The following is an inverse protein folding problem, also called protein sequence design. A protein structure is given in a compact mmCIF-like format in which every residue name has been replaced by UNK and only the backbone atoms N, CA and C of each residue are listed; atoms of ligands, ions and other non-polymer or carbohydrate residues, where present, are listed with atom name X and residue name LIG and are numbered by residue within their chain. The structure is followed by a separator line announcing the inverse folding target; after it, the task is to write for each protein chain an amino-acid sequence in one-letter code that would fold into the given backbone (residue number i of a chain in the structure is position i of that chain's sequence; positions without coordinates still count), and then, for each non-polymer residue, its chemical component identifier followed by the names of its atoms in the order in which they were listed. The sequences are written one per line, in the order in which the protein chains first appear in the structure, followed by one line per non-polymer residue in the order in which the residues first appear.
data_IF_481974433270
#
_entry.id   IF_481974433270
#
_cell.length_a   1.000
_cell.length_b   1.000
_cell.length_c   1.000
_cell.angle_alpha   90.00
_cell.angle_beta   90.00
_cell.angle_gamma   90.00
#
_symmetry.space_group_name_H-M   'P 1'
#
loop_
_entity.id
_entity.type
_entity.pdbx_description
1 polymer ?
#
# COMPACT_ATOMS: atom_id res chain seq x y z
N UNK A 1 25.33 -13.38 -1.92
CA UNK A 1 23.85 -14.44 -1.96
C UNK A 1 24.01 -15.51 -2.46
N UNK A 2 24.96 -16.05 -3.89
CA UNK A 2 24.82 -17.43 -3.88
C UNK A 2 25.30 -18.09 -2.35
N UNK A 3 26.34 -17.46 -1.86
CA UNK A 3 26.54 -18.34 -0.58
C UNK A 3 25.33 -18.47 0.22
N UNK A 4 24.42 -17.94 0.93
CA UNK A 4 23.43 -17.96 1.52
C UNK A 4 22.25 -18.75 0.48
N UNK A 5 22.24 -18.89 -0.79
CA UNK A 5 20.96 -19.87 -1.53
C UNK A 5 21.75 -21.21 -1.20
N UNK A 6 22.86 -21.59 -1.35
CA UNK A 6 23.77 -22.76 -1.25
C UNK A 6 23.02 -23.71 0.36
N UNK A 7 23.39 -22.39 1.21
CA UNK A 7 23.04 -22.87 2.78
C UNK A 7 21.75 -23.30 2.88
N UNK A 8 20.55 -22.66 1.98
CA UNK A 8 19.58 -22.38 2.45
C UNK A 8 19.08 -24.06 1.06
N UNK A 9 19.31 -24.24 0.39
CA UNK A 9 19.84 -25.51 -0.18
C UNK A 9 20.00 -26.54 0.44
N UNK A 10 21.09 -26.65 0.96
CA UNK A 10 21.63 -27.77 1.95
C UNK A 10 20.28 -27.87 3.44
N UNK A 11 19.79 -27.01 3.60
CA UNK A 11 18.70 -27.24 4.81
C UNK A 11 17.53 -27.71 4.15
N UNK A 12 17.29 -27.32 3.05
CA UNK A 12 15.41 -27.78 2.14
C UNK A 12 16.01 -29.18 1.82
N UNK A 13 17.42 -29.50 1.93
CA UNK A 13 17.50 -31.31 1.35
C UNK A 13 17.10 -31.90 2.45
N UNK A 14 17.95 -31.31 4.07
CA UNK A 14 17.36 -31.88 5.19
C UNK A 14 16.60 -32.39 5.57
N UNK A 15 15.35 -31.48 5.32
CA UNK A 15 14.39 -31.31 6.02
C UNK A 15 13.57 -32.82 6.41
N UNK A 16 13.32 -33.93 4.98
CA UNK A 16 12.26 -34.74 4.92
C UNK A 16 13.69 -35.96 4.88
N UNK A 17 13.88 -36.78 5.23
CA UNK A 17 14.92 -37.88 5.50
C UNK A 17 14.78 -39.19 4.17
N UNK A 18 14.09 -38.55 2.82
CA UNK A 18 14.58 -38.84 1.29
C UNK A 18 14.35 -37.91 0.41
N UNK A 19 14.43 -36.37 0.45
CA UNK A 19 14.84 -35.66 0.15
C UNK A 19 16.51 -35.58 -0.10
N UNK A 20 17.09 -36.00 0.87
CA UNK A 20 18.60 -36.38 0.50
C UNK A 20 19.27 -36.34 -1.16
N UNK A 21 18.34 -36.79 -1.99
CA UNK A 21 18.68 -36.80 -3.55
C UNK A 21 18.04 -35.31 -3.89
N UNK A 22 19.29 -34.67 -4.32
CA UNK A 22 19.04 -33.90 -5.42
C UNK A 22 18.77 -33.97 -6.62
N UNK A 23 18.98 -35.18 -7.62
CA UNK A 23 18.50 -35.38 -8.30
C UNK A 23 17.14 -35.51 -8.93
N UNK A 24 15.80 -36.43 -7.27
CA UNK A 24 14.89 -36.32 -7.54
C UNK A 24 13.86 -34.68 -7.91
N UNK A 25 14.53 -33.41 -6.76
CA UNK A 25 14.42 -32.29 -7.14
C UNK A 25 14.79 -31.83 -8.66
N UNK A 26 15.78 -31.66 -9.12
CA UNK A 26 15.78 -31.52 -10.41
C UNK A 26 15.21 -32.07 -11.41
N UNK A 27 14.82 -33.54 -11.59
CA UNK A 27 13.95 -34.15 -12.14
C UNK A 27 12.17 -33.09 -11.65
N UNK A 28 12.07 -32.83 -10.69
CA UNK A 28 11.01 -32.23 -10.41
C UNK A 28 11.10 -31.03 -11.07
N UNK A 29 11.89 -30.08 -11.35
CA UNK A 29 12.16 -29.06 -12.00
C UNK A 29 12.15 -29.16 -12.99
N UNK A 30 12.68 -30.04 -13.59
CA UNK A 30 13.00 -30.17 -15.45
C UNK A 30 11.51 -30.72 -15.59
N UNK A 31 10.64 -31.44 -14.89
CA UNK A 31 9.02 -31.17 -15.20
C UNK A 31 8.27 -29.97 -15.83
N UNK A 32 8.50 -28.93 -14.80
CA UNK A 32 7.96 -27.78 -14.62
C UNK A 32 8.76 -26.69 -15.31
N UNK A 33 9.73 -26.83 -16.07
CA UNK A 33 10.59 -25.97 -16.60
C UNK A 33 9.59 -25.12 -17.71
N UNK A 34 9.09 -25.73 -18.39
CA UNK A 34 8.21 -25.34 -19.63
C UNK A 34 7.29 -24.68 -19.44
N UNK A 35 6.68 -24.88 -18.18
CA UNK A 35 5.40 -23.97 -17.95
C UNK A 35 6.18 -23.01 -17.15
N UNK A 36 7.22 -22.84 -16.46
CA UNK A 36 7.66 -21.82 -15.86
C UNK A 36 8.35 -20.74 -16.84
N UNK A 37 8.83 -21.69 -18.01
CA UNK A 37 9.34 -20.16 -19.16
C UNK A 37 8.09 -19.54 -19.83
N UNK A 38 7.41 -20.14 -20.03
CA UNK A 38 5.83 -19.96 -20.38
C UNK A 38 5.12 -18.59 -19.29
N UNK A 39 6.12 -18.14 -18.01
CA UNK A 39 5.26 -17.51 -17.35
C UNK A 39 6.37 -16.00 -17.79
N UNK A 40 7.06 -16.46 -18.41
CA UNK A 40 7.98 -14.88 -19.05
C UNK A 40 8.23 -14.43 -20.23
N UNK A 41 7.36 -13.75 -20.40
CA UNK A 41 6.16 -13.64 -21.83
C UNK A 41 7.12 -12.40 -23.01
N UNK A 42 8.23 -12.17 -22.02
CA UNK A 42 9.27 -11.06 -22.84
C UNK A 42 10.51 -12.11 -23.36
N UNK A 43 10.59 -12.95 -23.57
CA UNK A 43 11.48 -13.85 -24.11
C UNK A 43 10.70 -14.47 -25.60
N UNK A 44 11.35 -13.61 -26.76
CA UNK A 44 11.02 -13.99 -28.05
C UNK A 44 11.40 -15.46 -28.11
N UNK A 45 10.99 -16.76 -27.33
CA UNK A 45 11.58 -17.84 -27.98
C UNK A 45 10.84 -18.85 -29.09
N UNK A 46 10.09 -18.10 -30.06
CA UNK A 46 9.32 -18.66 -31.46
C UNK A 46 10.21 -18.40 -31.94
N UNK A 47 10.96 -20.04 -31.87
CA UNK A 47 11.60 -20.97 -33.15
C UNK A 47 12.90 -20.76 -32.59
N UNK A 48 13.61 -20.27 -31.39
CA UNK A 48 15.09 -20.74 -31.05
C UNK A 48 15.04 -22.32 -30.47
N UNK A 49 15.76 -23.43 -30.39
CA UNK A 49 16.04 -24.29 -29.57
C UNK A 49 17.00 -23.74 -28.39
N UNK A 50 16.28 -23.48 -27.50
CA UNK A 50 16.75 -23.18 -26.65
C UNK A 50 18.18 -24.36 -26.16
N UNK A 51 19.34 -24.11 -26.00
CA UNK A 51 20.58 -24.62 -26.27
C UNK A 51 20.11 -25.39 -24.37
N UNK A 52 20.97 -26.73 -25.03
CA UNK A 52 20.48 -27.90 -23.48
C UNK A 52 21.03 -27.35 -22.35
N UNK A 53 22.12 -26.59 -22.46
CA UNK A 53 23.11 -26.06 -21.61
C UNK A 53 21.79 -24.97 -20.76
N UNK A 54 21.59 -24.21 -21.58
CA UNK A 54 20.72 -22.84 -21.12
C UNK A 54 19.21 -23.88 -20.10
N UNK A 55 18.99 -24.71 -20.76
CA UNK A 55 17.24 -25.33 -19.86
C UNK A 55 18.33 -25.96 -18.97
N UNK A 56 19.02 -26.41 -18.71
CA UNK A 56 19.57 -27.07 -17.19
C UNK A 56 19.85 -25.81 -16.30
N UNK A 57 20.54 -24.84 -16.96
CA UNK A 57 20.57 -23.72 -16.30
C UNK A 57 19.50 -23.33 -15.65
N UNK A 58 18.65 -23.02 -16.18
CA UNK A 58 16.82 -22.88 -15.83
C UNK A 58 16.56 -23.72 -15.12
N UNK A 59 16.76 -24.72 -14.93
CA UNK A 59 16.41 -25.60 -13.85
C UNK A 59 17.13 -25.92 -12.84
N UNK A 60 18.39 -25.42 -12.90
CA UNK A 60 19.19 -25.44 -11.62
C UNK A 60 18.62 -23.79 -10.70
N UNK A 61 18.51 -22.76 -11.79
CA UNK A 61 18.21 -21.39 -11.21
C UNK A 61 16.84 -21.65 -10.07
N UNK A 62 15.84 -22.32 -11.46
CA UNK A 62 14.63 -22.76 -10.19
C UNK A 62 14.40 -23.21 -9.01
N UNK A 63 15.18 -24.10 -9.11
CA UNK A 63 15.89 -25.26 -7.62
C UNK A 63 16.46 -24.26 -6.36
N UNK A 64 17.49 -23.94 -7.07
CA UNK A 64 18.37 -22.90 -5.96
C UNK A 64 17.81 -21.47 -5.54
N UNK A 65 16.85 -20.91 -6.48
CA UNK A 65 16.38 -19.50 -5.75
C UNK A 65 14.94 -20.21 -5.26
N UNK A 66 13.88 -21.17 -5.76
CA UNK A 66 12.87 -21.83 -5.18
C UNK A 66 12.95 -22.11 -3.41
N UNK A 67 13.94 -23.50 -3.69
CA UNK A 67 14.40 -23.12 -2.40
C UNK A 67 14.88 -22.20 -1.21
N UNK A 68 15.70 -20.90 -1.78
CA UNK A 68 15.99 -19.59 -0.81
C UNK A 68 14.92 -19.13 -0.78
N UNK A 69 14.26 -19.31 -1.57
CA UNK A 69 12.70 -18.30 -1.32
C UNK A 69 11.79 -18.69 0.08
N UNK A 70 11.34 -19.95 -0.59
CA UNK A 70 10.60 -21.18 0.45
C UNK A 70 11.34 -20.93 2.12
N UNK A 71 12.55 -21.21 1.98
CA UNK A 71 13.60 -21.49 3.31
C UNK A 71 13.61 -20.27 4.05
N UNK A 72 14.00 -19.01 3.05
CA UNK A 72 13.76 -18.12 3.99
C UNK A 72 12.85 -17.68 4.72
N UNK A 73 11.32 -17.80 4.16
CA UNK A 73 9.74 -17.46 4.71
C UNK A 73 10.03 -18.40 5.53
N UNK A 74 10.25 -19.84 6.05
CA UNK A 74 10.14 -20.70 6.99
C UNK A 74 10.62 -20.15 8.10
N UNK A 75 12.12 -19.91 7.65
CA UNK A 75 12.84 -18.90 8.86
C UNK A 75 12.14 -18.21 9.72
N UNK A 76 11.09 -17.10 8.41
CA UNK A 76 11.30 -15.56 8.97
C UNK A 76 10.00 -16.49 9.84
N UNK A 77 8.91 -17.18 9.66
CA UNK A 77 7.52 -18.05 10.63
C UNK A 77 8.58 -19.01 11.85
N UNK A 78 9.53 -18.88 11.95
CA UNK A 78 10.55 -20.08 12.68
C UNK A 78 9.60 -21.10 12.86
N UNK A 79 9.60 -21.85 11.47
CA UNK A 79 9.44 -22.88 10.82
C UNK A 79 10.93 -23.75 10.38
N UNK A 80 11.58 -23.66 11.39
CA UNK A 80 13.06 -24.60 11.42
C UNK A 80 13.33 -25.51 11.56
N UNK A 81 14.39 -26.45 10.89
CA UNK A 81 14.46 -27.69 11.60
C UNK A 81 15.27 -27.69 12.83
N UNK A 82 14.56 -28.96 14.10
CA UNK A 82 15.52 -29.12 15.26
C UNK A 82 16.79 -29.24 15.19
N UNK A 83 17.46 -27.80 15.87
CA UNK A 83 18.58 -28.07 16.21
C UNK A 83 19.64 -26.96 15.31
N UNK A 84 19.08 -26.15 14.58
CA UNK A 84 19.16 -25.41 13.50
C UNK A 84 18.88 -24.09 13.92
N UNK A 85 20.20 -22.98 13.89
CA UNK A 85 19.91 -21.53 14.07
C UNK A 85 19.73 -20.62 12.26
N UNK A 86 19.14 -19.79 13.06
CA UNK A 86 18.85 -18.28 11.32
C UNK A 86 19.98 -18.99 10.86
N UNK A 87 20.33 -18.91 9.63
CA UNK A 87 21.29 -18.70 8.72
C UNK A 87 21.08 -17.26 8.38
N UNK A 88 20.61 -16.40 8.33
CA UNK A 88 21.42 -14.72 7.82
C UNK A 88 20.09 -14.06 9.15
N UNK A 89 21.93 -13.52 10.17
CA UNK A 89 21.49 -13.45 11.75
C UNK A 89 21.08 -11.81 11.48
N UNK A 90 21.89 -10.69 10.90
CA UNK A 90 21.92 -9.82 10.62
C UNK A 90 20.49 -9.15 10.17
N UNK A 91 19.70 -8.32 10.96
CA UNK A 91 18.77 -7.95 10.61
C UNK A 91 18.31 -7.03 9.32
N UNK A 92 19.42 -6.09 9.35
CA UNK A 92 19.67 -5.33 7.87
C UNK A 92 19.41 -5.96 6.75
N UNK A 93 20.16 -7.07 6.53
CA UNK A 93 20.01 -8.37 5.11
C UNK A 93 19.07 -9.01 5.20
N UNK A 94 18.08 -9.22 6.39
CA UNK A 94 16.48 -9.82 6.05
C UNK A 94 15.57 -8.87 5.84
N UNK A 95 16.37 -7.25 6.12
CA UNK A 95 15.35 -5.73 5.41
C UNK A 95 15.44 -5.73 3.96
N UNK A 96 16.49 -6.56 3.42
CA UNK A 96 16.93 -5.74 2.27
C UNK A 96 16.61 -7.02 1.38
N UNK A 97 16.52 -8.07 1.94
CA UNK A 97 15.85 -9.14 1.45
C UNK A 97 14.39 -9.56 1.21
N UNK A 98 14.30 -8.81 2.31
CA UNK A 98 12.37 -9.11 1.83
C UNK A 98 11.81 -8.10 0.65
N UNK A 99 12.49 -6.59 0.52
CA UNK A 99 12.63 -5.93 -0.31
C UNK A 99 12.88 -6.32 -1.84
N UNK A 100 13.94 -7.34 -1.58
CA UNK A 100 14.66 -8.11 -2.92
C UNK A 100 13.46 -9.35 -3.51
N UNK A 101 13.17 -9.56 -2.87
CA UNK A 101 11.76 -10.57 -2.66
C UNK A 101 10.12 -10.09 -3.13
N UNK A 102 10.56 -8.64 -2.87
CA UNK A 102 9.04 -7.95 -3.77
C UNK A 102 9.75 -6.90 -5.17
N UNK A 103 10.55 -6.95 -5.60
CA UNK A 103 11.04 -6.45 -7.18
C UNK A 103 10.27 -7.52 -8.13
N UNK A 104 9.67 -6.54 -8.76
CA UNK A 104 8.73 -6.95 -10.07
C UNK A 104 9.72 -8.35 -10.73
N UNK A 105 11.03 -7.86 -11.41
CA UNK A 105 12.12 -8.94 -11.73
C UNK A 105 12.70 -9.89 -11.19
N UNK A 106 12.31 -10.39 -9.65
CA UNK A 106 12.70 -10.95 -9.08
C UNK A 106 11.97 -12.36 -8.32
N UNK A 107 11.25 -12.70 -9.80
CA UNK A 107 9.85 -13.30 -9.41
C UNK A 107 9.48 -14.47 -9.83
N UNK A 108 9.62 -15.85 -9.17
CA UNK A 108 9.51 -17.17 -9.45
C UNK A 108 7.58 -17.51 -9.58
N UNK A 109 7.46 -18.38 -10.45
CA UNK A 109 6.34 -18.91 -10.59
C UNK A 109 5.65 -19.49 -9.30
N UNK A 110 4.54 -19.21 -8.96
CA UNK A 110 3.93 -19.24 -7.42
C UNK A 110 4.05 -21.31 -7.57
N UNK A 111 3.66 -21.31 -8.54
CA UNK A 111 3.48 -23.12 -8.67
C UNK A 111 4.96 -23.85 -8.63
N UNK A 112 5.70 -23.65 -8.88
CA UNK A 112 7.26 -23.94 -8.54
C UNK A 112 7.71 -23.71 -7.48
N UNK A 113 7.63 -22.57 -6.39
CA UNK A 113 7.37 -22.43 -5.32
C UNK A 113 6.57 -23.70 -4.10
N UNK A 114 5.47 -23.53 -4.45
CA UNK A 114 4.16 -24.54 -4.27
C UNK A 114 4.67 -25.95 -3.91
N UNK A 115 4.93 -26.60 -5.31
CA UNK A 115 5.65 -27.61 -5.12
C UNK A 115 6.97 -27.77 -4.33
N UNK A 116 8.34 -27.45 -4.69
CA UNK A 116 9.47 -27.29 -3.71
C UNK A 116 8.65 -27.20 -2.25
N UNK A 117 8.06 -26.60 -1.82
CA UNK A 117 7.21 -26.70 -0.50
C UNK A 117 6.83 -27.59 0.14
N UNK A 118 5.86 -28.57 -1.25
CA UNK A 118 5.23 -29.93 -0.55
C UNK A 118 6.20 -30.99 -1.16
N UNK A 119 6.76 -30.59 -1.78
CA UNK A 119 8.37 -32.05 -1.40
C UNK A 119 8.95 -31.95 -0.26
N UNK A 120 9.21 -31.00 0.30
CA UNK A 120 9.95 -30.79 1.38
C UNK A 120 9.01 -30.01 2.65
N UNK A 121 7.59 -30.50 2.83
CA UNK A 121 6.69 -30.40 4.12
C UNK A 121 7.09 -31.38 5.31
N UNK A 122 7.31 -31.59 6.07
CA UNK A 122 6.89 -32.28 7.00
C UNK A 122 5.63 -32.32 7.96
N UNK A 123 4.80 -33.53 7.70
CA UNK A 123 3.69 -33.81 7.86
C UNK A 123 2.63 -33.33 8.78
N UNK A 124 1.71 -31.76 8.26
CA UNK A 124 1.21 -31.40 9.08
C UNK A 124 1.56 -29.79 9.52
N UNK A 125 2.07 -29.51 8.41
CA UNK A 125 2.61 -28.31 8.34
C UNK A 125 1.21 -26.81 7.46
N UNK A 126 1.41 -26.06 8.27
CA UNK A 126 0.96 -24.48 7.59
C UNK A 126 1.10 -24.36 6.10
N UNK A 127 -0.33 -24.30 5.74
CA UNK A 127 -0.10 -24.11 3.97
C UNK A 127 1.31 -22.91 3.14
N UNK A 128 2.08 -22.85 2.15
CA UNK A 128 2.85 -22.11 2.30
C UNK A 128 2.10 -20.48 1.96
N UNK A 129 1.06 -20.55 1.13
CA UNK A 129 0.34 -19.35 0.89
C UNK A 129 0.41 -18.29 2.41
N UNK A 130 0.00 -19.04 3.56
CA UNK A 130 -0.59 -18.69 5.20
C UNK A 130 0.84 -18.06 5.60
N UNK A 131 2.39 -18.72 5.28
CA UNK A 131 3.42 -18.74 5.16
C UNK A 131 4.00 -17.17 4.89
N UNK A 132 3.73 -17.21 3.77
CA UNK A 132 3.92 -15.94 2.58
C UNK A 132 3.27 -14.62 3.30
N UNK A 133 1.72 -14.59 3.63
CA UNK A 133 0.92 -13.76 4.07
C UNK A 133 1.44 -13.02 5.84
N UNK A 134 2.31 -14.13 6.43
CA UNK A 134 2.10 -13.93 7.62
C UNK A 134 3.63 -13.01 7.73
N UNK A 135 4.50 -13.19 6.73
CA UNK A 135 5.83 -12.92 6.08
C UNK A 135 5.89 -11.62 5.59
N UNK A 136 4.96 -10.98 4.96
CA UNK A 136 4.66 -9.96 3.95
C UNK A 136 3.83 -9.33 4.24
N UNK A 137 2.83 -9.39 5.75
CA UNK A 137 1.74 -8.66 6.09
C UNK A 137 2.46 -7.51 6.94
N UNK A 138 1.54 -6.31 6.58
CA UNK A 138 1.55 -5.14 7.27
C UNK A 138 0.50 -4.69 8.92
N UNK A 139 -0.27 -5.79 8.58
CA UNK A 139 -0.98 -6.08 10.13
C UNK A 139 -0.98 -7.40 10.84
N UNK A 140 -1.33 -7.26 12.30
CA UNK A 140 -1.11 -8.16 12.52
C UNK A 140 -2.63 -8.56 12.91
N UNK A 141 -3.78 -8.55 12.21
CA UNK A 141 -4.76 -9.02 11.93
C UNK A 141 -4.94 -9.99 10.84
N UNK A 142 -5.70 -11.55 11.73
CA UNK A 142 -5.81 -12.65 11.21
C UNK A 142 -6.43 -12.07 9.55
N UNK A 143 -5.62 -12.78 8.85
CA UNK A 143 -6.22 -12.54 7.66
C UNK A 143 -8.20 -13.03 7.73
N UNK A 144 -8.43 -12.50 6.91
CA UNK A 144 -9.74 -12.94 6.22
C UNK A 144 -9.39 -14.25 5.17
N UNK A 145 -9.58 -15.62 5.33
CA UNK A 145 -9.67 -16.52 4.45
C UNK A 145 -9.74 -16.17 2.98
N UNK A 146 -9.03 -15.51 2.13
CA UNK A 146 -8.99 -15.72 1.03
C UNK A 146 -8.89 -17.21 0.91
N UNK A 147 -10.02 -17.64 0.59
CA UNK A 147 -10.30 -19.00 -0.91
C UNK A 147 -9.80 -18.69 -2.12
N UNK A 148 -8.84 -18.28 -2.07
CA UNK A 148 -7.73 -18.16 -3.38
C UNK A 148 -7.29 -19.97 -3.55
N UNK A 149 -7.81 -20.43 -4.59
CA UNK A 149 -7.58 -21.68 -5.16
C UNK A 149 -5.84 -21.19 -5.62
N UNK A 150 -4.88 -21.67 -4.67
CA UNK A 150 -3.67 -21.68 -4.91
C UNK A 150 -3.03 -21.85 -6.24
N UNK A 151 -3.88 -22.49 -7.12
CA UNK A 151 -3.65 -22.95 -8.47
C UNK A 151 -3.96 -21.65 -9.32
N UNK A 152 -4.40 -20.35 -9.20
CA UNK A 152 -4.77 -18.94 -9.13
C UNK A 152 -3.40 -17.84 -9.26
N UNK A 153 -2.73 -17.92 -8.19
CA UNK A 153 -1.57 -17.41 -8.32
C UNK A 153 -0.34 -17.63 -9.15
N UNK A 154 0.39 -16.42 -9.51
CA UNK A 154 1.22 -16.35 -10.87
C UNK A 154 2.41 -16.66 -10.19
N UNK A 155 2.73 -15.31 -9.03
CA UNK A 155 3.99 -15.50 -8.58
C UNK A 155 4.06 -14.83 -6.64
N UNK A 156 4.91 -14.31 -6.32
CA UNK A 156 4.64 -14.25 -4.74
C UNK A 156 4.31 -12.75 -4.52
N UNK A 157 4.92 -11.97 -5.72
CA UNK A 157 4.19 -10.49 -5.62
C UNK A 157 3.14 -10.36 -5.91
N UNK A 158 2.39 -11.21 -6.85
CA UNK A 158 0.85 -10.90 -6.72
C UNK A 158 -0.01 -11.37 -5.62
N UNK A 159 0.34 -12.71 -4.71
CA UNK A 159 -0.38 -12.76 -3.33
C UNK A 159 -0.03 -11.57 -2.64
N UNK A 160 1.41 -11.22 -2.05
CA UNK A 160 1.68 -9.82 -1.87
C UNK A 160 0.54 -8.67 -2.12
N UNK A 161 0.39 -8.02 -3.66
CA UNK A 161 -0.69 -7.24 -3.71
C UNK A 161 -2.04 -7.47 -3.86
N UNK A 162 -2.39 -8.66 -3.57
CA UNK A 162 -3.93 -9.16 -3.20
C UNK A 162 -4.33 -9.04 -1.82
N UNK A 163 -2.37 -9.33 -1.38
CA UNK A 163 -2.99 -9.26 0.65
C UNK A 163 -2.77 -7.89 0.99
N UNK A 164 -2.24 -6.88 0.23
CA UNK A 164 -2.23 -5.34 0.85
C UNK A 164 -3.46 -5.16 0.10
N UNK A 165 -3.94 -5.38 -0.84
CA UNK A 165 -5.33 -5.19 -1.80
C UNK A 165 -6.53 -4.82 -0.62
N UNK A 166 -6.37 -5.82 0.18
CA UNK A 166 -7.74 -6.05 0.97
C UNK A 166 -8.70 -5.51 1.17
N UNK A 167 -10.19 -5.26 0.77
CA UNK A 167 -11.13 -4.98 0.04
C UNK A 167 -11.87 -3.69 0.95
N UNK A 168 -11.67 -2.36 0.39
CA UNK A 168 -12.38 -1.29 0.68
C UNK A 168 -13.12 -2.14 1.42
N UNK A 169 -13.69 -1.14 2.84
CA UNK A 169 -15.13 -2.21 2.96
C UNK A 169 -16.29 -1.95 2.56
N UNK A 170 -16.52 -1.22 1.64
CA UNK A 170 -17.82 -0.31 0.55
C UNK A 170 -16.69 -0.44 -1.24
N UNK A 171 -17.58 -1.51 -1.78
CA UNK A 171 -17.90 -1.34 -3.36
C UNK A 171 -18.68 -0.69 -4.00
N UNK A 172 -18.50 0.63 -4.28
CA UNK A 172 -19.14 1.57 -4.62
C UNK A 172 -19.88 1.43 -5.95
N UNK A 173 -21.10 1.82 -6.17
CA UNK A 173 -21.68 2.08 -7.35
C UNK A 173 -21.71 3.22 -7.91
N UNK A 174 -21.54 2.72 -9.58
CA UNK A 174 -21.45 4.22 -10.32
C UNK A 174 -22.91 4.84 -10.65
N UNK A 175 -22.42 6.49 -10.55
CA UNK A 175 -22.98 7.30 -11.80
C UNK A 175 -22.10 8.82 -11.71
N UNK A 176 -22.36 8.25 -13.12
CA UNK A 176 -21.40 9.27 -14.12
C UNK A 176 -21.99 10.62 -13.87
N UNK A 177 -21.61 11.97 -14.02
CA UNK A 177 -21.56 13.24 -14.21
C UNK A 177 -19.80 13.93 -14.19
N UNK A 178 -19.41 14.74 -15.24
CA UNK A 178 -18.54 15.64 -15.24
C UNK A 178 -18.49 17.28 -14.35
N UNK A 179 -17.97 17.91 -14.31
CA UNK A 179 -16.07 17.87 -14.15
C UNK A 179 -15.94 18.78 -13.11
N UNK A 180 -14.43 18.70 -12.51
CA UNK A 180 -13.10 19.82 -11.91
C UNK A 180 -13.90 20.65 -11.30
N UNK A 181 -12.92 20.96 -9.99
CA UNK A 181 -11.63 20.49 -8.99
C UNK A 181 -12.25 21.48 -7.71
N UNK A 182 -11.36 21.12 -6.43
CA UNK A 182 -11.86 21.72 -5.54
C UNK A 182 -10.91 21.42 -4.17
N UNK A 183 -10.80 22.22 -2.86
CA UNK A 183 -9.86 22.69 -2.01
C UNK A 183 -10.15 21.50 -0.75
N UNK A 184 -9.44 20.91 0.01
CA UNK A 184 -9.85 20.15 1.44
C UNK A 184 -9.57 20.46 2.80
N UNK A 185 -10.43 20.13 3.67
CA UNK A 185 -10.55 19.94 4.92
C UNK A 185 -10.34 18.45 5.52
N UNK A 186 -9.73 18.22 6.68
CA UNK A 186 -9.07 16.53 7.01
C UNK A 186 -9.55 16.76 8.69
N UNK A 187 -9.61 15.70 9.10
CA UNK A 187 -10.15 15.46 10.23
C UNK A 187 -8.99 14.47 10.84
N UNK A 188 -9.17 14.12 12.33
CA UNK A 188 -8.70 13.44 13.15
C UNK A 188 -8.55 12.27 13.37
N UNK A 189 -8.72 11.33 12.21
CA UNK A 189 -8.96 9.83 12.05
C UNK A 189 -7.24 8.95 12.21
N UNK A 190 -6.29 10.21 12.08
CA UNK A 190 -4.65 9.56 12.49
C UNK A 190 -4.43 8.77 13.77
N UNK A 191 -5.13 9.40 15.03
CA UNK A 191 -5.28 8.40 16.18
C UNK A 191 -5.33 7.14 16.46
N UNK A 192 -6.43 6.29 15.51
CA UNK A 192 -7.20 5.30 15.11
C UNK A 192 -6.39 4.05 14.99
N UNK A 193 -5.67 4.87 13.51
CA UNK A 193 -4.90 3.93 13.18
C UNK A 193 -4.15 3.60 13.63
N UNK A 194 -3.00 4.63 14.06
CA UNK A 194 -1.92 4.65 15.05
C UNK A 194 -1.72 3.47 16.15
N UNK A 195 -2.81 3.48 17.40
CA UNK A 195 -3.78 2.82 17.78
C UNK A 195 -3.39 1.38 17.87
N UNK A 196 -3.30 0.54 16.67
CA UNK A 196 -3.51 -0.37 15.91
C UNK A 196 -2.21 -1.22 15.39
N UNK A 197 -1.03 -0.43 15.26
CA UNK A 197 0.58 -0.38 15.03
C UNK A 197 1.14 -0.89 15.97
N UNK A 198 0.95 0.35 16.83
CA UNK A 198 1.78 0.24 18.07
C UNK A 198 1.63 -0.56 19.98
N UNK A 199 0.53 -1.64 19.51
CA UNK A 199 -0.20 -2.52 20.62
C UNK A 199 -0.19 -3.78 20.52
N UNK A 200 0.37 -4.93 20.88
CA UNK A 200 0.58 -6.11 20.42
C UNK A 200 -0.84 -6.33 21.39
N UNK A 201 -1.64 -5.56 22.07
CA UNK A 201 -2.76 -6.19 22.90
C UNK A 201 -3.95 -4.74 22.96
N UNK A 202 -4.97 -5.22 22.10
CA UNK A 202 -6.11 -4.34 22.46
C UNK A 202 -7.19 -5.14 21.28
N UNK A 203 -8.18 -5.66 22.26
CA UNK A 203 -9.56 -6.58 21.20
C UNK A 203 -10.12 -5.42 20.89
N UNK A 204 -10.62 -4.11 20.90
CA UNK A 204 -11.40 -2.91 20.35
C UNK A 204 -10.88 -1.84 20.04
N UNK A 205 -11.44 -2.09 18.87
CA UNK A 205 -11.76 -0.95 18.06
C UNK A 205 -12.04 -0.93 16.76
N UNK A 206 -13.29 -0.74 16.40
CA UNK A 206 -14.14 -1.69 14.50
C UNK A 206 -13.49 -1.12 14.12
N UNK A 207 -13.41 -2.59 12.80
CA UNK A 207 -13.87 -2.19 11.65
C UNK A 207 -12.08 -3.04 10.71
N UNK A 208 -12.30 -3.52 9.32
CA UNK A 208 -11.90 -3.88 8.27
C UNK A 208 -11.31 -2.24 7.53
N UNK A 209 -10.70 -1.33 8.42
CA UNK A 209 -10.51 0.07 7.46
C UNK A 209 -8.79 -0.18 7.02
N UNK A 210 -9.17 -0.27 5.48
CA UNK A 210 -8.18 -0.79 4.19
C UNK A 210 -7.49 0.50 4.67
N UNK A 211 -5.96 0.64 3.98
CA UNK A 211 -5.31 2.21 3.76
C UNK A 211 -6.19 2.61 2.42
N UNK A 212 -6.62 2.42 1.60
CA UNK A 212 -7.58 2.80 0.49
C UNK A 212 -8.80 3.16 0.85
N UNK A 213 -9.49 3.40 2.22
CA UNK A 213 -10.34 3.73 2.29
C UNK A 213 -10.74 5.30 2.42
N UNK A 214 -10.75 5.76 1.65
CA UNK A 214 -10.83 7.68 1.35
C UNK A 214 -12.24 7.68 0.93
N UNK A 215 -12.96 8.64 1.82
CA UNK A 215 -14.16 8.70 1.79
C UNK A 215 -14.19 10.60 2.29
N UNK A 216 -15.37 11.05 1.12
CA UNK A 216 -15.94 12.18 1.02
C UNK A 216 -17.38 12.47 1.66
N UNK A 217 -17.11 13.43 2.68
CA UNK A 217 -18.73 13.44 3.30
C UNK A 217 -18.84 14.59 3.90
N UNK A 218 -19.57 15.40 3.33
CA UNK A 218 -20.34 16.76 4.31
C UNK A 218 -19.08 17.72 3.94
N UNK A 219 -18.06 17.99 3.21
CA UNK A 219 -17.19 19.14 3.29
C UNK A 219 -15.80 18.43 4.17
N UNK A 220 -15.55 17.12 4.27
CA UNK A 220 -14.86 16.54 4.95
C UNK A 220 -14.35 15.18 4.02
N UNK A 221 -12.75 15.36 3.70
CA UNK A 221 -12.23 14.36 3.42
C UNK A 221 -11.35 13.43 4.40
N UNK A 222 -11.93 11.82 4.53
CA UNK A 222 -11.41 11.01 5.62
C UNK A 222 -10.57 10.52 4.72
N UNK A 223 -8.98 10.54 5.07
CA UNK A 223 -7.97 9.89 4.50
C UNK A 223 -7.41 8.94 5.64
N UNK A 224 -7.36 7.64 5.40
CA UNK A 224 -6.69 6.59 6.43
C UNK A 224 -5.04 7.39 6.80
N UNK A 225 -4.13 6.91 8.19
CA UNK A 225 -2.91 7.17 8.23
C UNK A 225 -1.97 6.86 7.88
N UNK A 226 -1.05 7.37 6.64
CA UNK A 226 -0.38 6.39 6.16
C UNK A 226 1.30 7.13 6.82
N UNK A 227 1.82 5.78 7.08
CA UNK A 227 3.17 5.68 7.40
C UNK A 227 4.44 5.69 6.38
N UNK A 228 4.97 7.20 6.51
CA UNK A 228 6.09 7.08 5.35
C UNK A 228 7.04 6.72 5.56
N UNK A 229 8.44 5.38 5.45
CA UNK A 229 9.42 4.87 6.19
C UNK A 229 10.44 4.38 4.85
N UNK A 230 11.22 4.53 5.44
CA UNK A 230 12.49 4.32 4.01
C UNK A 230 12.53 3.29 2.99
N UNK A 231 11.81 1.85 3.47
CA UNK A 231 11.58 0.81 2.81
C UNK A 231 10.11 0.77 1.61
N UNK A 232 8.96 1.74 2.45
CA UNK A 232 8.20 2.21 1.71
C UNK A 232 8.03 2.46 0.18
N UNK A 233 9.45 3.85 -0.41
CA UNK A 233 9.00 3.83 -1.14
C UNK A 233 9.52 2.91 -2.64
N UNK A 234 10.55 1.83 -2.45
CA UNK A 234 10.69 0.56 -3.28
C UNK A 234 9.70 0.27 -3.25
N UNK A 235 8.77 -0.39 -2.05
CA UNK A 235 7.42 -1.26 -2.12
C UNK A 235 6.61 -0.91 -3.21
N UNK A 236 6.16 0.68 -2.71
CA UNK A 236 5.28 1.67 -3.28
C UNK A 236 5.33 1.50 -5.47
N UNK A 237 6.62 1.56 -5.49
CA UNK A 237 7.05 1.98 -6.77
C UNK A 237 6.94 0.73 -7.80
N UNK A 238 7.32 -0.32 -6.90
CA UNK A 238 7.26 -2.02 -7.15
C UNK A 238 5.73 -2.36 -7.44
N UNK A 239 4.89 -2.11 -6.86
CA UNK A 239 3.60 -2.30 -6.46
C UNK A 239 2.83 -1.73 -7.93
N UNK A 240 2.55 -0.43 -8.29
CA UNK A 240 2.28 0.37 -8.86
C UNK A 240 2.86 -0.11 -10.56
N UNK A 241 4.19 -0.43 -10.39
CA UNK A 241 4.77 -0.70 -11.72
C UNK A 241 3.81 -2.16 -12.22
N UNK A 242 3.84 -2.96 -10.97
CA UNK A 242 3.06 -4.67 -11.42
C UNK A 242 1.45 -3.88 -11.77
N UNK A 243 0.88 -2.90 -11.06
CA UNK A 243 -0.20 -2.35 -11.65
C UNK A 243 -0.59 -2.11 -12.62
N UNK A 244 0.36 -1.18 -13.43
CA UNK A 244 0.40 -0.64 -14.56
C UNK A 244 0.74 -1.63 -16.06
N UNK A 245 1.52 -2.86 -15.39
CA UNK A 245 1.77 -3.96 -16.34
C UNK A 245 1.50 -5.22 -16.78
N UNK A 246 0.44 -5.24 -15.50
CA UNK A 246 -0.36 -6.90 -15.13
C UNK A 246 -2.00 -6.50 -16.07
N UNK A 247 -2.05 -7.80 -16.82
CA UNK A 247 -3.15 -7.32 -17.12
C UNK A 247 -4.54 -8.38 -15.97
N UNK A 248 -3.60 -8.47 -15.20
CA UNK A 248 -4.77 -9.56 -14.74
C UNK A 248 -5.08 -8.65 -13.07
N UNK A 249 -4.72 -7.26 -12.99
CA UNK A 249 -4.95 -6.17 -11.76
C UNK A 249 -6.18 -5.21 -12.67
N UNK A 250 -7.55 -5.75 -12.32
CA UNK A 250 -8.32 -5.05 -12.56
C UNK A 250 -8.61 -3.40 -11.74
N UNK A 251 -8.49 -3.92 -10.78
CA UNK A 251 -8.35 -2.57 -9.40
C UNK A 251 -6.90 -1.89 -9.15
N UNK A 252 -6.30 -0.77 -9.28
CA UNK A 252 -5.09 -0.80 -9.53
C UNK A 252 -5.02 0.13 -8.26
N UNK A 253 -5.93 -0.13 -7.07
CA UNK A 253 -5.20 0.81 -5.54
C UNK A 253 -4.28 1.73 -5.14
N UNK A 254 -3.11 0.67 -5.46
CA UNK A 254 -1.87 1.72 -5.49
C UNK A 254 -1.36 3.00 -6.20
N UNK A 255 -1.93 2.32 -7.46
CA UNK A 255 -1.42 3.58 -8.40
C UNK A 255 -2.40 4.82 -8.48
N UNK A 256 -3.63 4.72 -7.96
CA UNK A 256 -4.34 5.42 -7.78
C UNK A 256 -4.98 5.97 -6.79
N UNK A 257 -4.01 5.62 -5.42
CA UNK A 257 -3.25 6.14 -4.04
C UNK A 257 -2.78 6.94 -4.23
N UNK A 258 -1.22 6.23 -5.23
CA UNK A 258 -0.12 7.11 -5.58
C UNK A 258 -1.03 8.60 -6.19
N UNK A 259 -1.35 8.75 -7.27
CA UNK A 259 -2.32 9.32 -8.17
C UNK A 259 -2.82 10.74 -7.32
N UNK A 260 -3.99 10.06 -6.34
CA UNK A 260 -4.31 10.85 -4.94
C UNK A 260 -3.44 11.57 -4.27
N UNK A 261 -2.85 10.63 -3.89
CA UNK A 261 -1.76 11.99 -2.75
C UNK A 261 -0.83 12.78 -3.74
N UNK A 262 -0.82 12.67 -4.89
CA UNK A 262 0.53 13.46 -5.51
C UNK A 262 -0.67 14.51 -5.92
N UNK A 263 -1.92 14.59 -6.00
CA UNK A 263 -2.77 15.79 -6.00
C UNK A 263 -2.74 16.61 -4.79
N UNK A 264 -2.62 15.45 -3.64
CA UNK A 264 -2.85 16.43 -2.20
C UNK A 264 -1.80 17.27 -1.65
N UNK A 265 -0.51 16.65 -2.02
CA UNK A 265 1.00 17.18 -1.65
C UNK A 265 1.86 17.81 -2.42
N UNK A 266 1.80 18.82 -3.01
CA UNK A 266 2.47 19.44 -4.00
C UNK A 266 3.57 20.17 -3.23
N UNK A 267 3.37 20.31 -2.09
CA UNK A 267 4.77 20.98 -1.68
C UNK A 267 4.92 21.01 0.32
N UNK A 268 5.88 20.97 1.24
CA UNK A 268 5.88 20.90 2.39
C UNK A 268 5.21 21.40 3.29
N UNK A 269 4.33 22.69 2.70
CA UNK A 269 3.46 23.36 3.66
C UNK A 269 2.29 21.72 3.63
N UNK A 270 1.92 21.37 2.24
CA UNK A 270 0.46 20.11 2.17
C UNK A 270 1.18 19.28 3.14
N UNK A 271 2.30 18.69 3.42
CA UNK A 271 2.41 17.72 3.94
C UNK A 271 2.59 17.88 5.71
N UNK A 272 3.08 19.36 5.95
CA UNK A 272 3.08 19.66 7.79
C UNK A 272 1.78 20.09 7.81
N UNK A 273 0.99 20.30 6.93
CA UNK A 273 -0.46 20.51 7.59
C UNK A 273 -1.57 18.87 7.63
N UNK A 274 -0.91 17.85 6.69
CA UNK A 274 -1.41 16.44 6.83
C UNK A 274 -1.06 15.78 8.20
N UNK A 275 0.46 15.94 8.48
CA UNK A 275 0.93 15.87 10.21
C UNK A 275 0.47 16.14 10.81
N UNK A 276 0.11 18.11 11.14
CA UNK A 276 -0.87 18.12 11.94
C UNK A 276 -2.58 17.31 12.43
N UNK A 277 -3.20 17.10 10.84
CA UNK A 277 -4.32 15.99 11.39
C UNK A 277 -3.64 14.84 11.36
N UNK A 278 -2.37 14.39 11.70
CA UNK A 278 -2.45 13.08 11.80
C UNK A 278 -2.71 12.07 10.40
N UNK A 279 -3.11 12.27 9.24
CA UNK A 279 -2.77 11.55 8.00
C UNK A 279 -1.38 11.02 7.57
N UNK A 280 -0.50 12.05 8.14
CA UNK A 280 0.98 11.30 7.63
C UNK A 280 1.97 11.29 9.19
N UNK A 281 2.53 10.12 9.11
CA UNK A 281 3.67 9.97 9.90
C UNK A 281 4.93 10.13 9.22
N UNK A 282 5.83 10.73 8.75
CA UNK A 282 7.06 11.26 8.48
C UNK A 282 7.96 10.57 9.67
N UNK A 283 8.98 9.46 8.74
CA UNK A 283 10.11 8.55 9.65
C UNK A 283 11.33 8.73 8.28
N UNK A 284 10.89 9.19 7.10
CA UNK A 284 12.14 9.61 6.67
C UNK A 284 12.97 11.09 6.30
N UNK A 285 12.71 11.91 7.42
CA UNK A 285 13.71 13.09 6.80
C UNK A 285 12.56 14.09 7.37
N UNK A 286 12.47 15.43 6.77
CA UNK A 286 11.90 16.37 6.75
C UNK A 286 10.54 16.54 5.98
N UNK A 287 9.78 17.60 5.81
CA UNK A 287 8.63 17.32 5.42
C UNK A 287 8.69 17.83 3.46
N UNK A 288 9.48 18.10 3.15
CA UNK A 288 10.30 18.25 1.77
C UNK A 288 10.31 16.88 1.40
N UNK A 289 10.95 15.69 1.74
CA UNK A 289 11.40 14.75 1.15
C UNK A 289 10.13 13.89 1.23
N UNK A 290 9.54 14.02 2.25
CA UNK A 290 7.95 13.19 2.20
C UNK A 290 7.27 14.07 0.94
N UNK A 291 7.27 15.41 0.32
CA UNK A 291 6.67 15.86 -0.35
C UNK A 291 7.29 15.13 -2.20
N UNK A 292 8.12 15.39 -2.07
CA UNK A 292 9.12 14.70 -3.09
C UNK A 292 8.84 12.84 -3.17
N UNK A 293 8.83 12.19 -2.19
CA UNK A 293 8.26 10.86 -2.31
C UNK A 293 6.91 10.76 -3.19
N UNK A 294 6.04 11.48 -2.53
CA UNK A 294 4.42 11.38 -3.55
C UNK A 294 4.23 11.54 -4.66
N UNK A 295 5.29 12.94 -4.81
CA UNK A 295 5.71 13.17 -6.34
C UNK A 295 6.02 12.98 -7.34
N UNK A 296 7.25 11.98 -6.75
CA UNK A 296 8.08 11.21 -7.61
C UNK A 296 7.08 9.28 -7.71
N UNK A 297 6.22 9.29 -6.86
CA UNK A 297 5.53 7.88 -7.01
C UNK A 297 4.26 8.02 -8.21
N UNK A 298 3.38 9.43 -8.20
CA UNK A 298 2.45 9.50 -8.96
C UNK A 298 3.57 10.11 -10.15
N UNK A 299 4.23 10.40 -10.75
CA UNK A 299 4.63 10.87 -11.86
C UNK A 299 4.70 9.11 -12.57
N UNK A 300 4.42 9.49 -13.67
CA UNK A 300 4.19 8.73 -15.28
C UNK A 300 3.71 7.16 -15.12
N UNK A 301 2.14 7.83 -13.46
CA UNK A 301 1.66 6.50 -13.75
C UNK A 301 -0.11 6.81 -14.61
N UNK A 302 -0.09 5.67 -15.94
CA UNK A 302 -1.55 6.07 -16.21
C UNK A 302 -2.57 5.49 -15.65
N UNK A 303 -3.37 7.26 -15.32
CA UNK A 303 -4.64 6.74 -14.38
C UNK A 303 -6.00 5.86 -16.27
N UNK A 304 -6.43 4.77 -15.08
CA UNK A 304 -7.51 4.17 -16.25
C UNK A 304 -8.49 4.88 -15.98
N UNK A 305 -9.11 4.21 -16.96
CA UNK A 305 -10.78 4.75 -16.90
C UNK A 305 -11.54 4.33 -16.03
N UNK A 306 -11.75 3.55 -14.75
CA UNK A 306 -12.11 3.17 -13.35
C UNK A 306 -11.21 3.76 -12.36
N UNK A 307 -10.76 4.73 -12.13
CA UNK A 307 -10.01 5.71 -10.87
C UNK A 307 -10.95 5.43 -10.21
N UNK A 308 -10.15 4.59 -8.98
CA UNK A 308 -11.22 3.97 -7.44
C UNK A 308 -11.38 5.35 -6.98
N UNK A 309 -11.10 6.71 -6.86
CA UNK A 309 -10.99 8.02 -6.55
C UNK A 309 -12.39 8.79 -6.94
N UNK A 310 -12.36 8.13 -8.44
CA UNK A 310 -13.33 9.31 -8.88
C UNK A 310 -14.79 10.09 -8.40
N UNK A 311 -15.30 8.89 -7.73
CA UNK A 311 -16.22 9.53 -6.83
C UNK A 311 -16.24 10.64 -6.23
N UNK A 312 -15.27 10.57 -4.56
CA UNK A 312 -14.83 10.97 -3.62
C UNK A 312 -14.04 12.67 -4.41
N UNK A 313 -13.67 12.40 -5.39
CA UNK A 313 -12.65 13.65 -5.87
C UNK A 313 -14.16 14.48 -6.93
N UNK A 314 -14.97 14.03 -7.25
CA UNK A 314 -16.28 14.67 -7.92
C UNK A 314 -17.61 15.19 -6.70
N UNK A 315 -17.54 14.57 -5.48
CA UNK A 315 -18.44 15.06 -4.21
C UNK A 315 -17.98 16.15 -3.53
N UNK A 316 -15.79 16.06 -3.48
CA UNK A 316 -15.32 17.17 -3.09
C UNK A 316 -15.42 18.46 -3.68
N UNK A 317 -15.49 18.37 -5.17
CA UNK A 317 -15.65 18.89 -6.28
C UNK A 317 -16.87 20.05 -5.77
N UNK A 318 -18.02 19.34 -6.19
CA UNK A 318 -19.61 19.63 -5.77
C UNK A 318 -19.60 20.23 -4.88
N UNK A 319 -19.13 19.95 -3.70
CA UNK A 319 -19.45 20.74 -2.69
C UNK A 319 -18.89 21.98 -2.39
N UNK A 320 -17.30 22.26 -2.86
CA UNK A 320 -16.85 23.04 -2.95
C UNK A 320 -17.46 24.23 -4.02
N UNK A 321 -18.20 23.95 -4.71
CA UNK A 321 -18.83 24.78 -5.84
C UNK A 321 -19.93 25.69 -5.21
N UNK A 322 -20.23 25.03 -4.43
CA UNK A 322 -21.75 25.53 -3.56
C UNK A 322 -21.62 27.14 -3.46
N UNK A 323 -22.04 28.26 -4.19
CA UNK A 323 -21.61 29.45 -3.79
C UNK A 323 -21.36 29.98 -2.08
N UNK A 324 -22.14 29.22 -0.90
CA UNK A 324 -21.67 29.42 0.25
C UNK A 324 -21.03 29.05 0.63
N UNK A 325 -20.36 27.67 0.09
CA UNK A 325 -19.15 27.46 0.58
C UNK A 325 -17.66 27.81 -0.26
N UNK A 326 -18.11 28.65 -1.28
CA UNK A 326 -16.74 29.34 -1.51
C UNK A 326 -17.12 30.55 -0.95
N UNK A 327 -17.98 31.23 -0.26
CA UNK A 327 -18.11 32.40 0.14
C UNK A 327 -17.23 32.22 1.40
N UNK A 328 -17.83 30.88 2.22
CA UNK A 328 -17.05 30.54 3.35
C UNK A 328 -16.19 30.26 3.73
N UNK A 329 -15.21 29.87 2.71
CA UNK A 329 -13.83 29.26 2.35
C UNK A 329 -13.09 30.32 2.13
N UNK A 330 -13.47 31.51 1.42
CA UNK A 330 -12.72 32.89 0.88
C UNK A 330 -12.69 33.79 2.50
N UNK A 331 -13.90 33.47 3.03
CA UNK A 331 -13.80 34.32 4.49
C UNK A 331 -13.06 34.02 5.31
N UNK A 332 -12.90 32.36 5.60
CA UNK A 332 -12.03 32.31 6.04
C UNK A 332 -10.46 32.24 6.16
N UNK A 333 -10.36 32.06 4.66
CA UNK A 333 -8.70 32.52 4.45
C UNK A 333 -8.54 33.97 4.40
N UNK A 334 -9.26 34.74 4.33
CA UNK A 334 -8.82 36.03 4.05
C UNK A 334 -9.16 36.69 5.66
N UNK A 335 -9.69 36.76 6.60
CA UNK A 335 -9.91 37.20 7.98
C UNK A 335 -9.80 36.36 8.44
N UNK A 336 -9.48 34.76 8.92
CA UNK A 336 -9.22 33.97 9.57
C UNK A 336 -8.06 33.66 9.77
N UNK A 337 -6.86 33.34 8.70
CA UNK A 337 -5.59 33.08 8.42
C UNK A 337 -4.87 34.03 8.98
N UNK A 338 -5.15 35.15 9.57
CA UNK A 338 -4.54 36.34 9.61
C UNK A 338 -5.19 37.16 10.86
N UNK A 339 -3.91 37.04 12.09
CA UNK A 339 -5.00 37.50 13.33
C UNK A 339 -5.27 39.14 13.43
N UNK A 340 -4.91 40.01 12.35
CA UNK A 340 -4.77 41.03 12.87
C UNK A 340 -6.58 41.33 11.93
N UNK A 341 -6.71 40.80 10.35
CA UNK A 341 -7.43 40.65 10.00
C UNK A 341 -8.71 40.43 10.46
N UNK A 342 -9.05 39.32 11.51
CA UNK A 342 -9.99 38.72 12.21
C UNK A 342 -10.26 39.64 13.50
N UNK A 343 -9.28 40.42 14.28
CA UNK A 343 -9.64 41.36 15.27
C UNK A 343 -10.37 42.69 14.20
N UNK A 344 -9.53 43.23 13.35
CA UNK A 344 -10.08 44.13 12.66
C UNK A 344 -11.49 43.91 12.16
N UNK A 345 -11.90 42.49 12.03
CA UNK A 345 -13.54 42.58 11.34
C UNK A 345 -14.47 42.16 12.15
N UNK A 346 -14.24 41.63 13.41
CA UNK A 346 -14.59 41.74 14.87
C UNK A 346 -14.99 42.92 15.61
N UNK A 347 -13.71 43.89 15.49
CA UNK A 347 -13.84 45.52 15.98
C UNK A 347 -15.00 45.64 15.02
N UNK A 348 -14.82 46.12 14.12
CA UNK A 348 -15.89 46.65 12.37
C UNK A 348 -17.25 45.92 13.17
N UNK A 349 -17.78 44.69 13.22
CA UNK A 349 -18.74 44.35 13.76
C UNK A 349 -19.40 44.84 15.23
N UNK A 350 -18.29 44.91 15.87
CA UNK A 350 -18.75 45.53 17.19
C UNK A 350 -19.16 47.06 17.27
N UNK A 351 -18.62 47.70 16.56
CA UNK A 351 -19.12 49.53 16.08
C UNK A 351 -20.07 49.52 15.20
N UNK A 352 -20.47 48.27 14.57
CA UNK A 352 -21.80 48.34 13.52
C UNK A 352 -23.03 47.92 14.69
N UNK A 353 -23.10 47.39 15.24
CA UNK A 353 -23.97 47.17 16.10
C UNK A 353 -24.28 47.70 17.22
N UNK A 354 -23.23 48.99 17.81
CA UNK A 354 -23.05 49.83 18.34
C UNK A 354 -24.09 50.96 17.92
N UNK A 355 -23.47 51.04 16.89
CA UNK A 355 -24.13 52.52 15.74
C UNK A 355 -25.86 52.03 15.19
N UNK A 356 -26.07 51.16 15.46
CA UNK A 356 -27.15 50.82 15.19
C UNK A 356 -28.27 50.64 16.32
N UNK A 357 -27.65 50.27 17.42
CA UNK A 357 -28.22 50.86 18.86
C UNK A 357 -28.40 52.01 19.23
N UNK A 358 -27.41 53.17 18.79
CA UNK A 358 -27.51 54.26 19.06
C UNK A 358 -28.40 55.19 18.18
N UNK A 359 -28.69 54.25 16.84
CA UNK A 359 -29.25 55.38 16.02
C UNK A 359 -30.78 54.81 16.51
N UNK A 360 -31.14 53.56 17.19
CA UNK A 360 -32.63 53.18 17.47
C UNK A 360 -32.74 53.96 18.64
N UNK A 361 -32.01 54.23 19.24
CA UNK A 361 -32.21 54.81 20.67
C UNK A 361 -32.42 56.42 20.44
N UNK A 362 -31.60 56.93 19.50
CA UNK A 362 -31.78 58.04 19.23
C UNK A 362 -33.21 58.57 18.36
N UNK A 363 -33.84 57.60 17.90
CA UNK A 363 -34.95 57.50 16.95
C UNK A 363 -36.31 57.33 18.12
N UNK A 364 -35.97 56.73 18.96
CA UNK A 364 -36.97 56.16 19.58
C UNK A 364 -37.16 57.34 20.76
N UNK A 365 -36.04 58.11 21.00
CA UNK A 365 -35.98 59.73 21.73
C UNK A 365 -36.85 60.90 20.76
N UNK A 366 -36.44 60.77 19.75
CA UNK A 366 -37.52 61.54 18.94
C UNK A 366 -38.79 61.35 18.47
N UNK A 367 -39.03 59.92 19.05
CA UNK A 367 -40.89 59.86 18.95
C UNK A 367 -41.87 60.04 19.81
N UNK A 368 -40.92 60.33 21.48
CA UNK A 368 -41.63 60.39 22.64
C UNK A 368 -41.73 61.58 23.11
N UNK A 369 -41.11 62.86 21.94
CA UNK A 369 -41.53 64.31 22.02
C UNK A 369 -42.62 64.20 21.03
#
# INVERSE_FOLDING_TARGET
MEKYKLRYLQRFLRRKMGINDVESCINAMNKLKNCALACYDDIELEGQILDGNIVVKFSEMLLLDGCFVIEYIREHCKVIPFGEERIIKRECIRKQLKRDLLLVENQLPFFVLTTLHDMSKEDEKIPFINMVKHSFSLSNKSFVETEGNDEKIKHLFQLVHMCMSCRPSKVKTRQIRNRSLSGVSFTHIGNIFMRSLDRENDNDLGGNASLFDINFENGLMTIPCFRVVDDIETLMRNLIAYEQQSSDVHLRYFSDFAVFMDYLIDSDKNVSLLRMNGIIVNKIGDDKEVANFFNKIGKGIVVSADYYYEEECRKAVQYCEKPLNRIKANFRHNYFNTPWAGISTLAAIILLLLTVTQTVLSFLSTLKK
#
